data_IF_060530866914
#
_entry.id   IF_060530866914
#
_cell.length_a   1.000
_cell.length_b   1.000
_cell.length_c   1.000
_cell.angle_alpha   90.00
_cell.angle_beta   90.00
_cell.angle_gamma   90.00
#
_symmetry.space_group_name_H-M   'P 1'
#
loop_
_entity.id
_entity.type
_entity.pdbx_description
1 polymer ?
#
# COMPACT_ATOMS: atom_id res chain seq x y z
N UNK A 1 23.87 17.47 62.74
CA UNK A 1 24.47 18.33 61.50
C UNK A 1 24.32 17.16 60.40
N UNK A 2 25.46 16.11 60.67
CA UNK A 2 26.20 14.87 60.33
C UNK A 2 25.18 14.04 60.09
N UNK A 3 24.27 13.83 60.87
CA UNK A 3 23.15 12.30 60.50
C UNK A 3 21.95 13.54 58.95
N UNK A 4 21.76 14.33 59.25
CA UNK A 4 21.17 15.23 58.42
C UNK A 4 21.51 15.15 56.88
N UNK A 5 23.02 15.36 56.91
CA UNK A 5 23.71 14.86 55.66
C UNK A 5 23.91 13.74 54.65
N UNK A 6 23.95 12.40 55.95
CA UNK A 6 23.73 10.81 55.23
C UNK A 6 22.16 10.86 54.83
N UNK A 7 21.07 11.40 55.87
CA UNK A 7 19.80 10.84 55.24
C UNK A 7 19.78 11.75 54.08
N UNK A 8 19.88 12.76 53.44
CA UNK A 8 19.73 13.46 52.45
C UNK A 8 20.59 13.08 51.43
N UNK A 9 21.90 12.04 51.23
CA UNK A 9 22.57 11.33 50.73
C UNK A 9 21.90 10.17 50.07
N UNK A 10 21.23 9.83 51.44
CA UNK A 10 20.22 8.14 51.15
C UNK A 10 19.13 8.68 49.98
N UNK A 11 18.21 9.80 50.57
CA UNK A 11 17.34 9.93 49.42
C UNK A 11 17.44 10.62 48.41
N UNK A 12 18.83 10.99 48.38
CA UNK A 12 19.58 11.50 46.62
C UNK A 12 19.70 10.13 46.01
N UNK A 13 20.13 9.05 46.60
CA UNK A 13 20.74 7.77 45.75
C UNK A 13 19.41 7.31 45.39
N UNK A 14 18.49 7.31 46.42
CA UNK A 14 17.11 6.67 46.29
C UNK A 14 16.63 7.27 44.83
N UNK A 15 16.25 8.81 44.72
CA UNK A 15 15.57 9.31 43.90
C UNK A 15 16.53 8.97 42.13
N UNK A 16 17.77 9.09 42.08
CA UNK A 16 18.69 8.85 41.52
C UNK A 16 18.25 7.15 40.50
N UNK A 17 18.10 6.22 41.49
CA UNK A 17 18.09 4.56 41.85
C UNK A 17 16.29 4.64 40.77
N UNK A 18 15.55 5.19 41.48
CA UNK A 18 14.61 5.57 40.68
C UNK A 18 14.12 6.07 39.14
N UNK A 19 14.90 7.49 39.09
CA UNK A 19 15.31 7.64 38.27
C UNK A 19 15.82 7.34 37.17
N UNK A 20 16.93 6.12 37.30
CA UNK A 20 17.57 5.03 36.30
C UNK A 20 16.47 3.94 36.16
N UNK A 21 15.60 3.61 37.19
CA UNK A 21 14.36 2.69 36.73
C UNK A 21 13.99 3.33 35.80
N UNK A 22 13.28 4.35 35.93
CA UNK A 22 12.19 4.49 34.91
C UNK A 22 12.83 5.00 33.42
N UNK A 23 13.85 5.56 33.68
CA UNK A 23 14.80 5.79 31.83
C UNK A 23 15.19 4.01 31.51
N UNK A 24 15.54 3.32 32.09
CA UNK A 24 15.24 2.00 31.69
C UNK A 24 14.25 1.79 31.17
N UNK A 25 13.58 1.82 31.57
CA UNK A 25 11.93 1.31 31.47
C UNK A 25 11.83 2.00 30.03
N UNK A 26 11.64 3.59 29.86
CA UNK A 26 10.79 4.16 29.02
C UNK A 26 11.87 3.77 27.51
N UNK A 27 13.65 3.42 27.70
CA UNK A 27 14.37 2.87 26.39
C UNK A 27 13.78 1.78 26.17
N UNK A 28 13.05 0.45 26.98
CA UNK A 28 12.58 -0.82 26.53
C UNK A 28 11.53 -0.54 25.61
N UNK A 29 10.66 0.67 26.68
CA UNK A 29 9.17 0.87 25.91
C UNK A 29 9.45 1.58 24.06
N UNK A 30 10.77 2.54 24.03
CA UNK A 30 10.87 2.64 23.09
C UNK A 30 11.81 1.56 21.74
N UNK A 31 12.39 0.82 21.89
CA UNK A 31 13.02 0.23 21.74
C UNK A 31 11.70 -1.14 21.09
N UNK A 32 10.95 -1.63 21.99
CA UNK A 32 9.97 -2.44 21.61
C UNK A 32 9.16 -1.72 20.76
N UNK A 33 8.83 -0.34 20.78
CA UNK A 33 8.04 0.16 19.75
C UNK A 33 8.65 -0.06 18.40
N UNK A 34 10.41 0.71 18.12
CA UNK A 34 10.77 0.84 17.21
C UNK A 34 10.43 -0.71 16.57
N UNK A 35 11.05 -2.19 17.07
CA UNK A 35 10.88 -2.99 16.80
C UNK A 35 9.88 -3.29 15.81
N UNK A 36 8.73 -3.15 16.62
CA UNK A 36 7.04 -3.39 16.18
C UNK A 36 6.97 -2.40 15.06
N UNK A 37 7.35 -1.57 15.01
CA UNK A 37 6.90 -0.39 13.78
C UNK A 37 8.13 -1.25 12.82
N UNK A 38 9.58 -1.27 12.73
CA UNK A 38 10.07 -1.87 11.60
C UNK A 38 9.83 -3.24 11.17
N UNK A 39 8.73 -3.86 12.45
CA UNK A 39 8.45 -5.34 12.04
C UNK A 39 7.34 -5.06 10.81
N UNK A 40 6.30 -4.51 10.78
CA UNK A 40 5.35 -4.04 10.41
C UNK A 40 6.13 -3.67 8.72
N UNK A 41 6.79 -2.92 8.77
CA UNK A 41 7.45 -1.99 7.52
C UNK A 41 8.53 -3.62 6.71
N UNK A 42 9.16 -4.13 7.43
CA UNK A 42 9.92 -5.42 6.82
C UNK A 42 8.79 -6.36 6.46
N UNK A 43 7.75 -6.53 7.09
CA UNK A 43 6.92 -7.39 6.64
C UNK A 43 5.66 -7.20 5.38
N UNK A 44 5.56 -5.61 4.96
CA UNK A 44 4.92 -4.78 3.60
C UNK A 44 5.86 -4.99 2.52
N UNK A 45 6.95 -5.15 3.37
CA UNK A 45 8.27 -4.98 2.13
C UNK A 45 8.40 -6.42 1.44
N UNK A 46 8.17 -7.41 2.55
CA UNK A 46 8.21 -8.77 1.92
C UNK A 46 7.31 -8.92 0.98
N UNK A 47 5.48 -8.78 1.43
CA UNK A 47 5.05 -9.14 0.83
C UNK A 47 5.03 -8.11 -0.38
N UNK A 48 5.12 -6.90 -0.60
CA UNK A 48 5.71 -6.30 -1.75
C UNK A 48 6.38 -6.92 -3.03
N UNK A 49 7.56 -7.42 -2.50
CA UNK A 49 8.46 -8.32 -2.86
C UNK A 49 7.44 -9.70 -3.47
N UNK A 50 7.73 -10.17 -3.08
CA UNK A 50 6.38 -11.54 -3.23
C UNK A 50 5.45 -11.36 -4.10
N UNK A 51 4.72 -10.40 -3.95
CA UNK A 51 4.08 -9.57 -5.43
C UNK A 51 4.39 -9.31 -6.74
N UNK A 52 5.52 -8.57 -6.56
CA UNK A 52 6.24 -8.59 -7.88
C UNK A 52 6.60 -10.16 -8.50
N UNK A 53 7.13 -10.74 -7.41
CA UNK A 53 7.72 -11.94 -8.15
C UNK A 53 6.43 -12.64 -8.54
N UNK A 54 5.09 -12.41 -7.98
CA UNK A 54 3.95 -13.28 -8.09
C UNK A 54 3.63 -12.97 -9.76
N UNK A 55 3.97 -11.95 -10.03
CA UNK A 55 3.02 -11.11 -11.17
C UNK A 55 4.52 -10.55 -12.07
N UNK A 56 6.00 -10.98 -12.20
CA UNK A 56 6.55 -10.45 -12.93
C UNK A 56 6.76 -11.61 -14.13
N UNK A 57 6.53 -10.81 -15.78
CA UNK A 57 6.80 -11.24 -16.58
C UNK A 57 8.12 -12.27 -16.88
N UNK A 58 7.94 -13.51 -16.91
CA UNK A 58 9.80 -13.82 -16.99
C UNK A 58 9.48 -14.26 -18.68
N UNK A 59 10.61 -13.22 -19.41
CA UNK A 59 10.06 -13.29 -20.97
C UNK A 59 10.42 -14.50 -21.50
N UNK A 60 11.64 -15.22 -20.39
CA UNK A 60 12.20 -16.58 -21.12
C UNK A 60 11.25 -18.16 -20.71
N UNK A 61 10.04 -17.72 -19.60
CA UNK A 61 9.03 -18.97 -19.15
C UNK A 61 7.96 -18.27 -20.42
N UNK A 62 7.50 -19.28 -21.17
CA UNK A 62 6.39 -19.58 -22.01
C UNK A 62 5.40 -20.21 -20.68
N UNK A 63 4.79 -19.44 -19.59
CA UNK A 63 3.97 -19.29 -18.85
C UNK A 63 2.06 -19.24 -19.39
N UNK A 64 1.49 -20.48 -19.88
CA UNK A 64 0.41 -20.25 -19.84
C UNK A 64 -0.90 -19.89 -19.36
N UNK A 65 -0.09 -19.27 -17.84
CA UNK A 65 -1.03 -18.06 -17.53
C UNK A 65 -1.32 -17.16 -18.53
N UNK A 66 -2.44 -16.31 -17.76
CA UNK A 66 -2.86 -15.25 -18.37
C UNK A 66 -2.03 -13.66 -18.43
N UNK A 67 -2.00 -13.33 -19.42
CA UNK A 67 -1.00 -12.29 -19.26
C UNK A 67 -1.43 -10.96 -18.44
N UNK A 68 -2.97 -10.73 -18.44
CA UNK A 68 -3.27 -10.08 -17.50
C UNK A 68 -3.74 -9.90 -15.96
N UNK A 69 -3.57 -11.09 -15.28
CA UNK A 69 -3.36 -11.81 -13.97
C UNK A 69 -3.05 -10.44 -13.15
N UNK A 70 -2.06 -9.51 -13.61
CA UNK A 70 -2.21 -8.45 -12.68
C UNK A 70 -3.02 -7.49 -12.49
N UNK A 71 -3.60 -6.81 -13.80
CA UNK A 71 -4.37 -6.01 -14.02
C UNK A 71 -5.90 -6.46 -13.26
N UNK A 72 -6.06 -7.99 -13.43
CA UNK A 72 -7.20 -8.60 -12.90
C UNK A 72 -7.06 -8.16 -11.04
N UNK A 73 -6.03 -8.75 -10.58
CA UNK A 73 -5.83 -8.35 -9.04
C UNK A 73 -5.93 -7.10 -8.82
N UNK A 74 -5.58 -6.19 -9.35
CA UNK A 74 -5.82 -4.75 -9.31
C UNK A 74 -6.88 -4.09 -9.48
N UNK A 75 -7.50 -4.37 -10.32
CA UNK A 75 -9.14 -4.05 -10.44
C UNK A 75 -9.89 -4.84 -9.63
N UNK A 76 -10.13 -6.04 -8.74
CA UNK A 76 -10.44 -6.78 -7.64
C UNK A 76 -9.99 -5.49 -6.30
N UNK A 77 -8.73 -5.17 -6.23
CA UNK A 77 -8.77 -4.13 -5.34
C UNK A 77 -9.33 -2.72 -5.47
N UNK A 78 -9.25 -2.43 -6.44
CA UNK A 78 -9.65 -1.24 -6.55
C UNK A 78 -11.57 -1.38 -6.61
N UNK A 79 -12.34 -1.99 -7.09
CA UNK A 79 -13.37 -2.68 -7.04
C UNK A 79 -13.75 -2.47 -5.55
N UNK A 80 -12.98 -3.20 -4.55
CA UNK A 80 -13.43 -2.87 -3.45
C UNK A 80 -13.40 -1.45 -2.25
N UNK A 81 -12.09 -0.21 -3.06
CA UNK A 81 -12.12 0.70 -2.30
C UNK A 81 -12.85 1.77 -2.61
N UNK A 82 -13.18 1.44 -3.85
CA UNK A 82 -14.32 2.59 -4.90
C UNK A 82 -15.65 2.40 -4.86
N UNK A 83 -15.63 1.45 -4.63
CA UNK A 83 -17.10 0.68 -4.94
C UNK A 83 -17.48 0.11 -6.36
N UNK A 84 -18.38 -0.27 -6.73
CA UNK A 84 -19.19 0.03 -8.02
C UNK A 84 -17.95 -1.58 -8.89
N UNK A 85 -18.13 -1.04 -10.20
CA UNK A 85 -17.71 -2.34 -10.92
C UNK A 85 -15.86 -1.88 -11.99
N UNK A 86 -15.37 -2.45 -12.09
CA UNK A 86 -14.01 -2.72 -12.57
C UNK A 86 -14.25 -3.43 -14.26
N UNK A 87 -13.56 -3.39 -14.94
CA UNK A 87 -13.13 -3.76 -16.29
C UNK A 87 -11.70 -3.67 -16.98
N UNK A 88 -10.98 -5.36 -16.80
CA UNK A 88 -9.77 -5.01 -17.29
C UNK A 88 -9.99 -4.92 -18.98
N UNK A 89 -8.79 -4.61 -19.38
CA UNK A 89 -9.28 -4.11 -20.98
C UNK A 89 -8.26 -4.87 -21.60
N UNK A 90 -8.20 -5.21 -23.05
CA UNK A 90 -7.54 -5.63 -23.74
C UNK A 90 -5.82 -5.38 -23.34
N UNK A 91 -5.01 -6.71 -23.84
CA UNK A 91 -3.45 -6.14 -23.50
C UNK A 91 -2.79 -5.21 -25.00
N UNK A 92 -3.35 -5.62 -25.71
CA UNK A 92 -3.60 -4.84 -27.45
C UNK A 92 -4.19 -3.58 -27.55
N UNK A 93 -4.03 -2.35 -28.37
CA UNK A 93 -4.80 -1.55 -28.50
C UNK A 93 -5.92 -0.92 -27.68
N UNK A 94 -5.92 -0.41 -26.26
CA UNK A 94 -6.49 -0.50 -25.11
C UNK A 94 -5.59 1.65 -24.88
N UNK A 95 -5.39 1.81 -25.92
CA UNK A 95 -3.98 2.61 -25.71
C UNK A 95 -3.39 3.57 -24.22
N UNK A 96 -3.53 2.36 -23.51
CA UNK A 96 -2.50 2.41 -22.66
C UNK A 96 -3.59 2.45 -21.17
N UNK A 97 -4.79 2.43 -20.90
CA UNK A 97 -5.50 2.00 -20.32
C UNK A 97 -5.87 1.05 -19.87
N UNK A 98 -5.47 0.00 -18.51
CA UNK A 98 -5.37 -1.25 -18.35
C UNK A 98 -6.79 -1.81 -17.30
N UNK A 99 -7.42 -0.16 -16.55
CA UNK A 99 -8.50 -0.85 -16.14
C UNK A 99 -9.73 0.57 -16.67
N UNK A 100 -11.05 0.00 -16.86
CA UNK A 100 -11.84 0.86 -16.92
C UNK A 100 -12.80 0.75 -15.49
N UNK A 101 -12.70 1.65 -14.82
CA UNK A 101 -13.71 1.79 -13.21
C UNK A 101 -14.97 2.48 -13.31
N UNK A 102 -16.48 2.20 -13.24
CA UNK A 102 -17.91 2.89 -13.05
C UNK A 102 -17.78 3.19 -11.67
N UNK A 103 -17.87 4.18 -10.74
CA UNK A 103 -18.01 3.79 -9.34
C UNK A 103 -19.11 5.48 -9.61
N UNK A 104 -19.77 5.56 -8.25
CA UNK A 104 -21.41 6.40 -7.86
C UNK A 104 -20.57 7.95 -8.37
N UNK A 105 -19.44 8.05 -8.12
CA UNK A 105 -18.79 9.68 -8.24
C UNK A 105 -18.17 9.93 -9.81
N UNK A 106 -18.61 8.87 -10.79
CA UNK A 106 -17.87 8.63 -12.35
C UNK A 106 -17.23 7.62 -13.01
N UNK A 107 -16.77 8.17 -14.08
CA UNK A 107 -15.57 7.20 -14.63
C UNK A 107 -14.27 7.12 -14.12
N UNK A 108 -13.49 6.22 -13.79
CA UNK A 108 -12.28 6.31 -13.34
C UNK A 108 -11.35 5.53 -14.79
N UNK A 109 -10.41 5.79 -15.07
CA UNK A 109 -8.98 5.37 -15.89
C UNK A 109 -7.91 5.08 -15.07
N UNK A 110 -7.32 3.51 -15.23
CA UNK A 110 -6.50 2.91 -14.28
C UNK A 110 -5.30 2.58 -15.42
N UNK A 111 -3.77 2.49 -15.05
CA UNK A 111 -2.55 2.34 -15.51
C UNK A 111 -2.23 1.53 -14.34
N UNK A 112 -1.75 0.00 -14.86
CA UNK A 112 -0.73 -0.39 -13.97
C UNK A 112 0.36 -0.84 -14.67
N UNK A 113 1.53 -1.30 -13.56
CA UNK A 113 3.01 -1.73 -14.04
C UNK A 113 3.54 -2.54 -12.87
N UNK A 114 4.15 -3.81 -13.20
CA UNK A 114 4.54 -4.54 -12.64
C UNK A 114 6.50 -4.47 -12.81
N UNK A 115 6.83 -3.63 -11.94
CA UNK A 115 8.03 -3.36 -12.18
C UNK A 115 8.59 -3.49 -10.49
N UNK A 116 9.94 -3.51 -10.75
CA UNK A 116 11.08 -3.52 -9.82
C UNK A 116 11.17 -2.57 -9.60
N UNK A 117 11.94 -2.37 -7.99
CA UNK A 117 12.78 -0.62 -7.56
C UNK A 117 13.70 0.00 -8.08
N UNK A 118 14.51 -1.22 -8.75
CA UNK A 118 15.59 -0.07 -10.00
C UNK A 118 15.10 0.29 -11.17
N UNK A 119 13.45 0.36 -11.22
CA UNK A 119 13.09 0.51 -12.17
C UNK A 119 11.59 1.48 -12.09
N UNK A 120 11.97 2.45 -11.61
CA UNK A 120 10.65 3.43 -11.11
C UNK A 120 10.11 3.86 -12.31
N UNK A 121 8.64 4.13 -11.82
CA UNK A 121 7.99 4.97 -13.00
C UNK A 121 8.14 5.77 -13.46
N UNK A 122 8.08 6.51 -14.62
CA UNK A 122 8.14 7.86 -15.16
C UNK A 122 6.71 8.36 -15.58
N UNK A 123 6.61 9.56 -15.77
CA UNK A 123 5.44 10.39 -16.03
C UNK A 123 4.91 10.09 -17.26
N UNK A 124 5.57 9.14 -17.70
CA UNK A 124 4.71 8.62 -19.42
C UNK A 124 3.20 7.84 -19.15
N UNK A 125 3.19 7.27 -18.41
CA UNK A 125 1.94 6.49 -17.67
C UNK A 125 0.44 7.56 -17.30
N UNK A 126 1.44 8.19 -16.92
CA UNK A 126 0.42 9.62 -16.15
C UNK A 126 -0.47 10.69 -17.23
N UNK A 127 0.79 11.04 -18.25
CA UNK A 127 0.47 11.27 -19.17
C UNK A 127 -0.42 10.83 -20.20
N UNK A 128 -0.68 10.02 -20.13
CA UNK A 128 -1.15 8.70 -21.25
C UNK A 128 -2.34 8.98 -20.68
N UNK A 129 -2.93 8.59 -19.19
CA UNK A 129 -4.10 8.33 -18.40
C UNK A 129 -5.12 9.83 -18.45
N UNK A 130 -3.87 11.35 -18.15
CA UNK A 130 -4.63 12.32 -18.46
C UNK A 130 -5.26 12.43 -19.84
N UNK A 131 -4.66 12.28 -20.91
CA UNK A 131 -5.10 12.12 -22.21
C UNK A 131 -6.58 11.87 -22.32
N UNK A 132 -6.51 10.28 -21.45
CA UNK A 132 -7.43 9.51 -21.87
C UNK A 132 -8.99 10.12 -20.81
N UNK A 133 -8.26 10.67 -20.01
CA UNK A 133 -9.52 11.35 -18.95
C UNK A 133 -10.32 12.67 -19.50
N UNK A 134 -9.21 13.39 -20.36
CA UNK A 134 -10.04 14.29 -20.97
C UNK A 134 -10.80 14.04 -22.25
N UNK A 135 -10.23 12.85 -23.09
CA UNK A 135 -11.04 12.11 -24.14
C UNK A 135 -12.21 11.64 -23.84
N UNK A 136 -12.43 10.68 -22.50
CA UNK A 136 -13.66 10.13 -22.39
C UNK A 136 -14.15 10.78 -21.53
N UNK A 137 -14.20 12.03 -21.06
CA UNK A 137 -14.95 12.47 -19.66
C UNK A 137 -14.67 11.61 -18.77
N UNK A 138 -13.21 11.56 -17.99
CA UNK A 138 -13.34 10.79 -17.10
C UNK A 138 -13.30 11.63 -16.06
N UNK A 139 -13.93 11.25 -14.72
CA UNK A 139 -13.90 12.38 -13.42
C UNK A 139 -12.19 12.08 -12.81
N UNK A 140 -11.52 10.98 -12.55
CA UNK A 140 -10.08 10.88 -12.38
C UNK A 140 -9.66 9.63 -13.24
N UNK A 141 -8.66 9.44 -12.30
CA UNK A 141 -7.59 8.08 -12.93
C UNK A 141 -6.72 7.81 -11.85
N UNK A 142 -5.92 6.57 -11.89
CA UNK A 142 -4.86 6.50 -11.55
C UNK A 142 -3.81 5.45 -12.01
N UNK A 143 -2.77 5.53 -11.43
CA UNK A 143 -1.56 4.50 -12.09
C UNK A 143 -1.36 3.67 -11.08
N UNK A 144 -1.16 2.57 -11.04
CA UNK A 144 -0.59 1.49 -9.75
C UNK A 144 1.03 0.80 -10.22
N UNK A 145 1.85 0.31 -9.29
CA UNK A 145 3.13 0.07 -9.59
C UNK A 145 3.54 -1.30 -8.08
N UNK A 146 3.80 -2.24 -8.60
CA UNK A 146 4.69 -2.87 -7.55
C UNK A 146 5.84 -2.18 -6.70
N UNK A 147 6.15 -0.86 -7.65
CA UNK A 147 7.58 -0.62 -7.56
C UNK A 147 7.28 0.52 -6.85
N UNK A 148 8.33 1.89 -7.51
CA UNK A 148 8.34 3.14 -6.96
C UNK A 148 8.37 4.09 -8.07
N UNK A 149 7.18 5.39 -8.14
CA UNK A 149 7.45 6.50 -9.16
C UNK A 149 8.27 7.41 -8.69
N UNK A 150 9.23 8.13 -9.73
CA UNK A 150 10.45 9.07 -10.15
C UNK A 150 9.54 9.97 -9.31
N UNK A 151 10.42 11.15 -9.07
CA UNK A 151 9.81 12.45 -8.02
C UNK A 151 9.31 13.35 -9.23
N UNK A 152 10.28 13.06 -10.29
CA UNK A 152 8.94 13.86 -11.59
C UNK A 152 7.61 13.32 -11.79
N UNK A 153 7.48 12.15 -11.57
CA UNK A 153 6.13 11.40 -11.88
C UNK A 153 4.83 12.08 -10.68
N UNK A 154 5.64 12.72 -9.56
CA UNK A 154 4.63 12.67 -8.62
C UNK A 154 4.32 14.15 -8.71
N UNK A 155 5.36 15.36 -9.48
CA UNK A 155 5.38 16.70 -9.88
C UNK A 155 4.35 16.79 -11.21
N UNK A 156 4.42 15.65 -11.94
CA UNK A 156 3.71 16.01 -13.19
C UNK A 156 2.11 15.39 -12.69
N UNK A 157 1.96 14.74 -12.04
CA UNK A 157 0.45 14.30 -11.63
C UNK A 157 -0.16 15.28 -10.76
N UNK A 158 0.50 16.35 -10.24
CA UNK A 158 -0.07 17.20 -9.35
C UNK A 158 -1.20 17.62 -10.10
N UNK A 159 -2.44 18.03 -9.16
CA UNK A 159 -3.66 18.99 -9.74
C UNK A 159 -4.26 18.33 -10.90
N UNK A 160 -3.80 17.12 -11.33
CA UNK A 160 -4.32 15.82 -12.54
C UNK A 160 -5.28 15.54 -12.87
N UNK A 161 -6.08 15.30 -11.16
CA UNK A 161 -6.92 13.83 -10.64
C UNK A 161 -6.56 12.59 -10.94
N UNK A 162 -4.85 12.49 -10.81
CA UNK A 162 -4.44 10.90 -11.00
C UNK A 162 -3.89 10.46 -9.58
N UNK A 163 -4.50 9.54 -9.37
CA UNK A 163 -3.77 9.29 -8.17
C UNK A 163 -2.34 8.14 -7.79
N UNK A 164 -1.16 7.91 -7.47
CA UNK A 164 -0.60 7.51 -7.72
C UNK A 164 -0.41 6.59 -6.67
N UNK A 165 -0.31 4.97 -6.94
CA UNK A 165 -0.22 3.93 -5.98
C UNK A 165 0.64 3.08 -6.19
N UNK A 166 1.95 3.07 -5.29
CA UNK A 166 3.16 2.64 -5.18
C UNK A 166 3.04 1.52 -4.23
N UNK A 167 3.99 0.56 -5.02
CA UNK A 167 4.11 -0.39 -4.14
C UNK A 167 3.47 -0.80 -2.67
N UNK A 168 4.03 0.06 -1.61
CA UNK A 168 3.67 -0.15 -0.67
C UNK A 168 2.24 0.41 -0.18
N UNK A 169 1.69 1.19 -0.97
CA UNK A 169 0.07 1.81 -0.88
C UNK A 169 -0.49 0.72 -1.25
N UNK A 170 0.13 -0.14 -2.64
CA UNK A 170 -0.95 -1.25 -3.17
C UNK A 170 -0.85 -2.54 -2.37
N UNK A 171 0.03 -2.66 -1.56
CA UNK A 171 0.27 -3.49 -0.11
C UNK A 171 -0.92 -3.65 0.73
N UNK A 172 -0.74 -1.88 1.56
CA UNK A 172 -1.81 -1.74 2.37
C UNK A 172 -3.59 -1.81 1.93
N UNK A 173 -3.88 -0.84 0.64
CA UNK A 173 -4.79 -1.50 -0.18
C UNK A 173 -5.16 -2.86 -0.48
N UNK A 174 -4.60 -3.88 -0.73
CA UNK A 174 -4.87 -5.42 -1.01
C UNK A 174 -5.42 -5.97 0.72
N UNK A 175 -4.66 -5.62 2.09
CA UNK A 175 -5.00 -6.20 3.18
C UNK A 175 -6.00 -5.92 3.61
N UNK A 176 -6.48 -4.08 3.32
CA UNK A 176 -8.06 -3.65 3.69
C UNK A 176 -8.28 -4.47 2.63
N UNK A 177 -8.70 -4.81 1.60
CA UNK A 177 -9.58 -5.52 0.97
C UNK A 177 -9.50 -6.85 1.29
N UNK A 178 -8.59 -7.65 1.88
CA UNK A 178 -8.69 -9.03 2.43
C UNK A 178 -9.68 -9.05 3.87
N UNK A 179 -9.66 -7.53 4.81
CA UNK A 179 -10.15 -7.42 5.52
C UNK A 179 -11.71 -7.23 5.28
N UNK A 180 -11.98 -6.70 4.30
CA UNK A 180 -13.55 -6.64 4.20
C UNK A 180 -14.06 -7.93 3.56
N UNK A 181 -13.33 -8.47 2.79
CA UNK A 181 -13.62 -9.74 2.44
C UNK A 181 -14.22 -10.81 3.45
N UNK A 182 -13.28 -10.82 4.61
CA UNK A 182 -13.25 -11.80 5.73
C UNK A 182 -14.44 -11.23 6.16
N UNK A 183 -15.18 -10.40 6.43
CA UNK A 183 -15.64 -9.86 7.31
C UNK A 183 -16.94 -10.22 6.72
N UNK A 184 -17.21 -9.82 5.23
CA UNK A 184 -18.25 -10.15 4.70
C UNK A 184 -18.73 -11.93 4.56
N UNK A 185 -17.44 -12.63 4.09
CA UNK A 185 -17.57 -14.46 4.56
C UNK A 185 -18.09 -14.28 5.96
N UNK A 186 -17.72 -13.92 6.87
CA UNK A 186 -18.65 -14.26 8.58
C UNK A 186 -19.68 -13.55 8.87
N UNK A 187 -20.15 -13.04 7.87
CA UNK A 187 -21.87 -11.92 7.96
C UNK A 187 -22.94 -13.17 7.59
N UNK A 188 -22.06 -13.99 6.86
CA UNK A 188 -22.90 -15.56 5.68
C UNK A 188 -22.68 -16.57 6.61
N UNK A 189 -21.92 -16.65 7.61
CA UNK A 189 -22.89 -17.55 8.45
C UNK A 189 -24.17 -18.01 8.96
N UNK A 190 -24.79 -18.76 8.24
CA UNK A 190 -26.14 -19.15 8.89
C UNK A 190 -25.67 -20.17 10.29
N UNK A 191 -26.09 -19.49 11.37
CA UNK A 191 -26.37 -20.40 12.66
C UNK A 191 -26.65 -21.21 11.74
N UNK A 192 -26.20 -22.41 12.30
CA UNK A 192 -27.51 -24.40 12.06
C UNK A 192 -27.81 -24.22 13.33
N UNK A 193 -29.05 -23.84 13.59
CA UNK A 193 -30.01 -24.52 14.48
C UNK A 193 -30.01 -25.63 14.36
N UNK A 194 -29.77 -26.64 15.95
CA UNK A 194 -29.77 -28.40 15.83
C UNK A 194 -30.34 -27.71 17.00
#
# INVERSE_FOLDING_TARGET
>A
MTMLFSLLFIAMAFLLYLYFGQKKLLESYRMNALDAFSSHEDMKETIRIGLFNRFKRDLEQDKEEDPLLFEHFVADIMKSVRGGTTLVTRSSGDFGIDIVEHTDEGLYLGQVKCYNDFNPVGFDPIAIIHSQMIKQDAVGGYVVTTGKFTHNAYTYAEGLGIELINGNQLVELWLRHLETKSESITGLSPVSQI
#
